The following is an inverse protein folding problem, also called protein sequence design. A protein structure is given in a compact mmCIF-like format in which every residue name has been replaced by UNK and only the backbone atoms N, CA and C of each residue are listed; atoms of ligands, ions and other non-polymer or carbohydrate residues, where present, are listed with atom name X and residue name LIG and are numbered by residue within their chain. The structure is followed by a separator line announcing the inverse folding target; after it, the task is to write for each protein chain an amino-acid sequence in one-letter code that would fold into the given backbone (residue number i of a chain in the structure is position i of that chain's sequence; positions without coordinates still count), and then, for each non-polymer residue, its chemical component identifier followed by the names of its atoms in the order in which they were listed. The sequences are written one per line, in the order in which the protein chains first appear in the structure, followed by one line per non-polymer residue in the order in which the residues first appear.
data_IF_119607838557
#
_entry.id   IF_119607838557
#
_cell.length_a   1.000
_cell.length_b   1.000
_cell.length_c   1.000
_cell.angle_alpha   90.00
_cell.angle_beta   90.00
_cell.angle_gamma   90.00
#
_symmetry.space_group_name_H-M   'P 1'
#
loop_
_entity.id
_entity.type
_entity.pdbx_description
1 polymer ?
#
# COMPACT_ATOMS: atom_id res chain seq x y z
N UNK A 1 -7.85 -1.21 -6.70
CA UNK A 1 -8.31 -2.16 -6.68
C UNK A 1 -8.77 -3.32 -5.70
N UNK A 2 -9.51 -3.81 -5.64
CA UNK A 2 -9.86 -4.80 -4.35
C UNK A 2 -10.08 -6.42 -5.69
N UNK A 3 -9.64 -7.65 -4.94
CA UNK A 3 -9.45 -9.04 -5.20
C UNK A 3 -9.74 -9.56 -3.95
N UNK A 4 -11.43 -10.40 -3.93
CA UNK A 4 -11.69 -11.16 -2.89
C UNK A 4 -11.81 -12.44 -3.78
N UNK A 5 -11.64 -13.81 -2.81
CA UNK A 5 -11.96 -15.12 -2.99
C UNK A 5 -10.58 -15.78 -2.41
N UNK A 6 -10.93 -17.19 -2.66
CA UNK A 6 -10.30 -17.92 -1.30
C UNK A 6 -8.72 -18.07 -1.78
N UNK A 7 -7.72 -18.30 -0.76
CA UNK A 7 -6.73 -19.00 -0.82
C UNK A 7 -6.63 -19.50 -2.09
N UNK A 8 -5.11 -19.34 -2.69
CA UNK A 8 -4.92 -20.36 -4.02
C UNK A 8 -5.47 -20.05 -5.42
N UNK A 9 -6.86 -19.01 -5.23
CA UNK A 9 -7.26 -18.56 -6.61
C UNK A 9 -6.29 -17.50 -7.37
N UNK A 10 -4.79 -17.49 -6.99
CA UNK A 10 -3.79 -16.23 -7.95
C UNK A 10 -4.36 -15.19 -7.77
N UNK A 11 -4.69 -14.54 -6.72
CA UNK A 11 -5.20 -12.88 -6.70
C UNK A 11 -3.65 -12.29 -6.56
N UNK A 12 -2.43 -13.13 -6.41
CA UNK A 12 -1.50 -12.41 -6.13
C UNK A 12 -0.50 -12.32 -7.34
N UNK A 13 -1.00 -13.09 -8.33
CA UNK A 13 -0.14 -13.86 -10.24
C UNK A 13 -0.51 -12.27 -10.78
N UNK A 14 -1.67 -11.46 -10.73
CA UNK A 14 -1.48 -10.29 -11.30
C UNK A 14 -0.73 -9.19 -10.77
N UNK A 15 -0.33 -9.22 -9.36
CA UNK A 15 0.58 -8.35 -9.09
C UNK A 15 1.86 -8.80 -9.31
N UNK A 16 2.35 -10.13 -8.85
CA UNK A 16 3.64 -10.17 -9.63
C UNK A 16 4.02 -10.29 -10.71
N UNK A 17 3.22 -10.28 -11.86
CA UNK A 17 2.99 -9.98 -13.22
C UNK A 17 3.76 -8.41 -13.56
N UNK A 18 2.90 -7.35 -12.98
CA UNK A 18 3.07 -6.13 -13.15
C UNK A 18 4.29 -5.77 -12.01
N UNK A 19 4.68 -6.56 -11.02
CA UNK A 19 5.73 -6.25 -10.03
C UNK A 19 7.15 -6.62 -10.70
N UNK A 20 7.23 -7.99 -11.85
CA UNK A 20 8.33 -8.11 -11.72
C UNK A 20 8.59 -8.25 -13.46
N UNK A 21 7.83 -8.00 -14.37
CA UNK A 21 7.58 -7.85 -15.52
C UNK A 21 7.34 -6.10 -16.51
N UNK A 22 6.75 -5.50 -15.30
CA UNK A 22 6.06 -4.16 -16.24
C UNK A 22 6.95 -3.17 -15.66
N UNK A 23 6.49 -2.69 -14.19
CA UNK A 23 6.74 -1.51 -13.53
C UNK A 23 8.63 -2.30 -12.67
N UNK A 24 8.59 -3.31 -11.94
CA UNK A 24 10.24 -3.50 -11.80
C UNK A 24 9.88 -3.29 -10.11
N UNK A 25 10.20 -4.27 -9.51
CA UNK A 25 10.50 -4.60 -7.55
C UNK A 25 10.51 -3.86 -6.98
N UNK A 26 11.90 -2.53 -7.57
CA UNK A 26 11.97 -1.64 -6.69
C UNK A 26 10.65 -0.64 -6.42
N UNK A 27 9.85 -0.52 -7.35
CA UNK A 27 8.83 0.45 -7.23
C UNK A 27 7.62 -0.16 -6.43
N UNK A 28 7.40 -1.27 -6.58
CA UNK A 28 6.59 -2.28 -5.95
C UNK A 28 6.70 -1.89 -4.17
N UNK A 29 5.45 -2.59 -3.65
CA UNK A 29 5.62 -3.08 -1.98
C UNK A 29 4.93 -3.91 -1.80
N UNK A 30 4.65 -4.56 -1.05
CA UNK A 30 3.87 -5.84 -0.12
C UNK A 30 3.98 -5.98 0.89
N UNK A 31 2.83 -5.87 1.65
CA UNK A 31 2.35 -5.71 2.83
C UNK A 31 1.72 -6.18 3.46
N UNK A 32 1.18 -7.21 4.12
CA UNK A 32 0.23 -7.65 5.06
C UNK A 32 -0.64 -6.38 6.32
N UNK A 33 0.12 -5.77 6.38
CA UNK A 33 0.45 -4.56 7.32
C UNK A 33 0.31 -3.39 6.08
N UNK A 34 -1.45 -2.56 7.14
CA UNK A 34 -1.56 -1.64 6.52
C UNK A 34 -0.95 -0.05 7.09
N UNK A 35 -0.33 -0.71 8.61
CA UNK A 35 -0.09 0.53 9.60
C UNK A 35 1.46 1.23 8.55
N UNK A 36 1.81 0.33 7.90
CA UNK A 36 3.13 1.03 6.84
C UNK A 36 2.99 1.93 5.83
N UNK A 37 1.32 1.79 5.45
CA UNK A 37 0.99 2.99 5.03
C UNK A 37 0.75 4.04 5.49
N UNK A 38 -0.46 3.81 6.91
CA UNK A 38 -0.72 4.93 7.31
C UNK A 38 -0.48 5.35 8.60
N UNK A 39 0.17 4.40 9.12
CA UNK A 39 1.25 4.71 10.28
C UNK A 39 2.05 5.84 10.34
N UNK A 40 2.45 6.61 10.91
CA UNK A 40 3.55 7.71 11.34
C UNK A 40 4.75 7.50 10.26
N UNK A 41 5.69 6.25 10.48
CA UNK A 41 6.68 6.20 9.77
C UNK A 41 6.34 5.59 8.80
N UNK A 42 6.10 6.08 7.77
CA UNK A 42 5.42 5.52 6.33
C UNK A 42 6.59 5.62 5.26
N UNK A 43 8.13 5.58 5.67
CA UNK A 43 8.96 5.56 4.53
C UNK A 43 9.03 4.37 3.36
N UNK A 44 8.22 3.52 4.03
CA UNK A 44 8.62 2.19 2.81
C UNK A 44 7.46 2.69 1.77
N UNK A 45 6.79 3.52 2.03
CA UNK A 45 5.81 3.89 0.56
C UNK A 45 6.47 4.81 -0.40
N UNK A 46 6.95 5.50 0.12
CA UNK A 46 8.26 6.73 -0.58
C UNK A 46 8.45 6.00 -2.20
N UNK A 47 8.42 6.62 -3.13
CA UNK A 47 8.77 6.19 -4.50
C UNK A 47 7.85 5.23 -4.97
N UNK A 48 7.30 4.34 -4.28
CA UNK A 48 6.18 3.44 -4.67
C UNK A 48 5.37 3.60 -5.51
N UNK A 49 5.16 2.96 -6.67
CA UNK A 49 3.74 3.25 -8.09
C UNK A 49 2.89 2.08 -7.76
N UNK A 50 2.70 0.72 -7.08
CA UNK A 50 2.13 -0.07 -6.76
C UNK A 50 2.65 -0.98 -5.39
N UNK A 51 1.44 -0.57 -4.83
CA UNK A 51 1.48 -1.29 -3.42
C UNK A 51 0.28 -1.97 -3.07
N UNK A 52 0.69 -3.93 -3.28
CA UNK A 52 -0.25 -4.60 -2.56
C UNK A 52 -0.68 -4.74 -1.04
N UNK A 53 -1.57 -4.73 -0.40
CA UNK A 53 -1.82 -5.25 0.80
C UNK A 53 -2.55 -6.75 0.63
N UNK A 54 -2.03 -7.59 1.11
CA UNK A 54 -2.23 -9.48 1.15
C UNK A 54 -3.29 -9.62 2.35
N UNK A 55 -3.85 -8.75 3.26
CA UNK A 55 -5.14 -8.84 4.00
C UNK A 55 -5.91 -7.87 4.15
N UNK A 56 -7.23 -7.78 3.27
CA UNK A 56 -8.13 -6.70 3.71
C UNK A 56 -8.84 -7.04 4.62
N UNK A 57 -8.22 -8.04 5.57
CA UNK A 57 -9.04 -8.47 7.30
C UNK A 57 -8.09 -7.79 8.09
N UNK A 58 -6.85 -6.93 8.10
CA UNK A 58 -6.34 -5.56 8.18
C UNK A 58 -6.92 -4.69 8.18
N UNK A 59 -7.76 -4.45 6.92
CA UNK A 59 -8.33 -2.61 6.35
C UNK A 59 -9.87 -3.23 7.20
N UNK A 60 -10.19 -4.13 7.12
CA UNK A 60 -11.90 -4.55 7.62
C UNK A 60 -12.18 -4.40 8.92
N UNK A 61 -11.10 -4.66 10.11
CA UNK A 61 -11.06 -4.26 11.01
C UNK A 61 -9.78 -3.47 11.54
N UNK A 62 -9.17 -2.10 10.77
CA UNK A 62 -8.80 -1.32 11.58
C UNK A 62 -9.64 -0.35 12.00
N UNK A 63 -8.99 0.46 12.82
CA UNK A 63 -9.87 1.74 13.46
C UNK A 63 -10.52 2.72 12.41
N UNK A 64 -11.13 3.41 12.57
CA UNK A 64 -11.68 4.47 11.97
C UNK A 64 -10.94 5.38 11.21
N UNK A 65 -9.60 5.95 11.67
CA UNK A 65 -8.69 6.28 12.13
C UNK A 65 -7.89 6.15 10.41
N UNK A 66 -7.75 4.89 10.84
CA UNK A 66 -7.34 4.33 10.00
C UNK A 66 -7.48 3.84 8.78
N UNK A 67 -8.78 3.97 8.41
CA UNK A 67 -9.60 3.86 7.23
C UNK A 67 -9.55 4.77 6.76
N UNK A 68 -9.52 6.30 7.03
CA UNK A 68 -9.60 7.55 6.42
C UNK A 68 -8.04 7.59 5.88
N UNK A 69 -7.49 7.60 6.92
CA UNK A 69 -5.86 7.82 6.51
C UNK A 69 -5.51 6.78 4.96
N UNK A 70 -6.12 5.64 4.93
CA UNK A 70 -6.48 4.64 3.82
C UNK A 70 -6.68 5.71 2.69
N UNK A 71 -7.96 5.80 3.21
CA UNK A 71 -8.81 6.79 2.07
C UNK A 71 -8.01 8.46 1.29
N UNK A 72 -7.25 9.28 2.36
CA UNK A 72 -6.43 9.71 1.75
C UNK A 72 -4.67 9.06 0.71
N UNK A 73 -4.73 8.24 1.11
CA UNK A 73 -3.77 7.62 0.70
C UNK A 73 -4.01 7.25 -0.67
N UNK A 74 -5.33 6.98 -1.00
CA UNK A 74 -6.00 6.59 -2.41
C UNK A 74 -5.98 8.06 -3.17
N UNK A 75 -6.73 9.18 -2.75
CA UNK A 75 -7.34 10.00 -3.34
C UNK A 75 -5.92 11.24 -3.27
N UNK A 76 -4.73 11.71 -2.21
CA UNK A 76 -4.12 12.50 -2.29
C UNK A 76 -2.92 12.86 -3.20
N UNK A 77 -2.71 13.68 -3.93
CA UNK A 77 -1.35 13.99 -4.87
C UNK A 77 -0.28 14.11 -4.27
N UNK A 78 -0.15 14.19 -3.41
CA UNK A 78 0.90 14.20 -1.88
C UNK A 78 0.54 13.65 -0.70
N UNK A 79 1.86 13.00 -0.16
CA UNK A 79 2.12 12.60 1.09
C UNK A 79 3.23 12.97 2.03
N UNK A 80 3.08 12.92 2.98
CA UNK A 80 4.18 13.03 4.04
C UNK A 80 4.88 12.16 4.34
N UNK A 81 6.48 12.22 4.23
CA UNK A 81 7.01 11.09 4.39
C UNK A 81 7.49 11.57 6.13
N UNK A 82 7.84 10.66 6.80
CA UNK A 82 8.18 10.28 8.40
C UNK A 82 9.26 9.32 8.15
N UNK A 83 10.34 9.60 8.25
CA UNK A 83 11.83 8.94 8.47
C UNK A 83 12.11 8.71 9.69
N UNK A 84 12.57 7.94 10.42
CA UNK A 84 13.20 8.30 11.98
C UNK A 84 14.67 8.84 11.82
N UNK A 85 14.29 9.79 12.54
CA UNK A 85 16.00 10.73 12.78
C UNK A 85 16.08 11.46 11.42
N UNK A 86 14.85 11.91 10.87
CA UNK A 86 15.06 12.52 9.47
C UNK A 86 13.76 13.45 9.68
N UNK A 87 13.42 15.15 9.60
CA UNK A 87 12.06 15.63 9.94
C UNK A 87 11.18 15.22 8.39
N UNK A 88 9.94 15.09 9.06
CA UNK A 88 9.03 15.46 8.04
C UNK A 88 9.24 15.70 6.88
N UNK A 89 8.76 15.81 5.06
CA UNK A 89 8.86 16.06 4.18
C UNK A 89 7.61 15.96 3.33
N UNK A 90 7.60 16.79 2.56
CA UNK A 90 5.94 15.96 1.46
C UNK A 90 7.01 15.86 -0.11
N UNK A 91 6.19 14.60 -0.33
CA UNK A 91 6.42 14.32 -1.67
C UNK A 91 5.39 14.07 -2.60
N UNK A 92 5.35 14.11 -3.94
CA UNK A 92 4.53 13.55 -4.80
C UNK A 92 4.25 11.72 -4.78
N UNK A 93 2.70 11.76 -4.03
CA UNK A 93 2.41 10.52 -4.40
C UNK A 93 1.92 10.14 -5.81
N UNK A 94 2.47 8.51 -6.08
CA UNK A 94 2.28 8.37 -7.14
C UNK A 94 2.13 6.74 -7.12
N UNK A 95 1.29 6.23 -5.74
CA UNK A 95 1.27 4.81 -5.15
C UNK A 95 0.18 4.70 -5.71
N UNK A 96 -0.48 3.62 -6.49
CA UNK A 96 -1.66 2.86 -6.53
C UNK A 96 -1.77 1.81 -5.32
N UNK A 97 -3.01 1.47 -4.96
CA UNK A 97 -3.23 0.70 -3.96
C UNK A 97 -4.11 -0.83 -4.80
N UNK A 98 -3.18 -1.67 -4.42
CA UNK A 98 -4.11 -3.12 -4.74
C UNK A 98 -4.12 -4.05 -3.68
N UNK A 99 -5.45 -4.22 -3.49
CA UNK A 99 -5.84 -5.66 -1.69
C UNK A 99 -6.80 -6.44 -2.28
N UNK A 100 -5.95 -7.66 -1.92
CA UNK A 100 -6.24 -9.00 -1.53
C UNK A 100 -6.94 -9.48 -0.45
N UNK A 101 -8.27 -9.98 -0.42
CA UNK A 101 -8.75 -10.63 0.70
C UNK A 101 -9.10 -11.73 0.01
N UNK A 102 -9.35 -12.74 1.38
CA UNK A 102 -9.84 -13.95 1.46
C UNK A 102 -11.51 -13.69 1.85
#
# INVERSE_FOLDING_TARGET
VVLEGEEGCGKNIAFEILKNHVIGTRYCLETPKMKILTGRFNSAREHKILTVLNEAANVKQSSHEDQDELKDCITESTCMIEKKGIDPYRVRDCNNLFIASN
#
